data_IF_932516459659
#
_entry.id   IF_932516459659
#
_cell.length_a   1.000
_cell.length_b   1.000
_cell.length_c   1.000
_cell.angle_alpha   90.00
_cell.angle_beta   90.00
_cell.angle_gamma   90.00
#
_symmetry.space_group_name_H-M   'P 1'
#
loop_
_entity.id
_entity.type
_entity.pdbx_description
1 polymer ?
#
# COMPACT_ATOMS: atom_id res chain seq x y z
N UNK A 1 3.83 11.80 -6.80
CA UNK A 1 3.18 11.68 -5.57
C UNK A 1 4.03 10.59 -5.28
N UNK A 2 4.18 10.90 -3.82
CA UNK A 2 4.49 9.79 -2.67
C UNK A 2 3.34 8.59 -2.41
N UNK A 3 3.70 7.53 -2.02
CA UNK A 3 3.32 6.80 -1.12
C UNK A 3 2.50 7.39 -0.25
N UNK A 4 3.12 8.14 0.42
CA UNK A 4 2.11 9.01 1.92
C UNK A 4 1.37 9.78 1.88
N UNK A 5 1.29 10.42 0.39
CA UNK A 5 0.44 11.54 0.42
C UNK A 5 -0.92 10.73 -0.53
N UNK A 6 -0.99 9.33 -0.81
CA UNK A 6 -2.40 8.57 -1.30
C UNK A 6 -3.24 9.05 -0.12
N UNK A 7 -4.75 9.09 -0.31
CA UNK A 7 -5.70 9.31 0.56
C UNK A 7 -5.94 7.36 0.85
N UNK A 8 -6.40 8.10 2.16
CA UNK A 8 -7.18 6.64 2.81
C UNK A 8 -8.43 5.81 2.01
N UNK A 9 -8.01 4.92 1.48
CA UNK A 9 -9.47 4.34 0.67
C UNK A 9 -9.10 4.62 -0.24
N UNK A 10 -8.26 5.36 -0.81
CA UNK A 10 -8.00 5.19 -2.90
C UNK A 10 -7.27 4.30 -3.27
N UNK A 11 -8.25 4.08 -4.23
CA UNK A 11 -7.69 2.59 -4.93
C UNK A 11 -6.43 2.95 -6.13
N UNK A 12 -5.98 2.00 -6.19
CA UNK A 12 -4.26 1.86 -6.37
C UNK A 12 -3.84 0.30 -7.41
N UNK A 13 -3.30 0.36 -8.61
CA UNK A 13 -3.28 -0.84 -9.06
C UNK A 13 -1.61 -1.24 -8.79
N UNK A 14 -1.67 -2.49 -8.42
CA UNK A 14 -0.08 -2.70 -8.02
C UNK A 14 0.30 -3.80 -8.85
N UNK A 15 0.88 -4.00 -9.87
CA UNK A 15 1.64 -4.95 -10.76
C UNK A 15 0.38 -5.51 -11.15
N UNK A 16 -0.66 -4.91 -12.00
CA UNK A 16 -2.07 -5.15 -12.00
C UNK A 16 -2.95 -5.66 -11.52
N UNK A 17 -3.17 -5.58 -10.25
CA UNK A 17 -3.56 -6.15 -9.45
C UNK A 17 -4.68 -4.63 -8.55
N UNK A 18 -5.91 -4.85 -8.23
CA UNK A 18 -6.49 -3.96 -7.39
C UNK A 18 -6.20 -3.77 -5.93
N UNK A 19 -5.83 -3.00 -5.15
CA UNK A 19 -5.84 -2.34 -4.01
C UNK A 19 -6.38 -1.21 -3.38
N UNK A 20 -6.39 -0.66 -2.41
CA UNK A 20 -7.33 0.12 -1.19
C UNK A 20 -5.80 0.60 -0.50
N UNK A 21 -5.35 1.82 -0.50
CA UNK A 21 -4.50 2.55 0.43
C UNK A 21 -4.83 2.74 1.39
N UNK A 22 -4.54 2.12 2.83
CA UNK A 22 -4.81 1.66 4.09
C UNK A 22 -3.83 2.84 5.04
N UNK A 23 -2.93 3.16 4.48
CA UNK A 23 -1.79 4.35 5.22
C UNK A 23 -1.01 3.00 6.17
N UNK A 24 -0.58 3.08 6.97
CA UNK A 24 0.36 2.81 7.75
C UNK A 24 -0.67 2.02 9.32
N UNK A 25 -0.17 0.97 9.02
CA UNK A 25 -0.83 -0.05 9.82
C UNK A 25 -0.47 -1.28 11.02
N UNK A 26 -0.23 -1.29 12.29
CA UNK A 26 0.81 -2.63 12.66
C UNK A 26 -0.11 -4.29 12.36
N UNK A 27 1.14 -4.77 11.66
CA UNK A 27 0.84 -5.85 11.67
C UNK A 27 1.32 -6.95 12.47
N UNK A 28 1.08 -8.09 12.95
CA UNK A 28 1.36 -9.21 13.80
C UNK A 28 2.23 -9.92 12.74
N UNK A 29 3.38 -9.82 13.12
CA UNK A 29 4.39 -11.11 12.50
C UNK A 29 4.71 -11.88 13.42
N UNK A 30 5.39 -13.51 13.20
CA UNK A 30 6.20 -14.33 14.05
C UNK A 30 6.86 -13.57 14.84
N UNK A 31 6.21 -13.70 16.19
CA UNK A 31 7.24 -12.69 17.26
C UNK A 31 7.17 -11.59 17.71
N UNK A 32 7.02 -10.65 16.89
CA UNK A 32 6.48 -9.38 16.97
C UNK A 32 5.46 -8.33 16.31
N UNK A 33 5.50 -7.28 16.19
CA UNK A 33 4.56 -6.00 15.81
C UNK A 33 5.43 -5.10 15.08
N UNK A 34 5.31 -5.26 13.76
CA UNK A 34 5.74 -4.22 13.07
C UNK A 34 4.94 -3.23 12.56
N UNK A 35 5.33 -2.36 12.57
CA UNK A 35 4.62 -1.04 11.55
C UNK A 35 4.59 -0.82 10.25
N UNK A 36 3.65 -1.22 9.17
CA UNK A 36 3.96 -1.13 7.46
C UNK A 36 2.68 -0.34 6.96
N UNK A 37 3.29 0.26 5.97
CA UNK A 37 2.21 0.81 4.51
C UNK A 37 1.50 -0.33 4.40
N UNK A 38 0.47 -0.53 4.36
CA UNK A 38 -0.70 -1.68 4.02
C UNK A 38 -2.14 -1.32 2.62
N UNK A 39 -1.85 -1.69 1.38
CA UNK A 39 -2.47 -1.97 0.29
C UNK A 39 -3.16 -3.42 0.63
N UNK A 40 -4.77 -2.96 0.92
CA UNK A 40 -5.66 -3.79 1.05
C UNK A 40 -5.74 -4.42 -0.38
N UNK A 41 -5.62 -5.80 -0.50
CA UNK A 41 -6.41 -6.45 -2.04
C UNK A 41 -8.28 -6.25 -1.86
N UNK A 42 -8.53 -5.63 -2.76
CA UNK A 42 -9.91 -5.73 -3.55
C UNK A 42 -9.88 -6.84 -4.27
N UNK A 43 -9.39 -8.03 -4.64
CA UNK A 43 -9.29 -8.80 -5.25
C UNK A 43 -8.99 -10.56 -4.14
N UNK A 44 -8.82 -11.48 -4.78
CA UNK A 44 -8.49 -12.69 -4.12
C UNK A 44 -7.03 -12.85 -4.20
N UNK A 45 -6.37 -12.15 -4.23
CA UNK A 45 -4.83 -11.81 -3.37
C UNK A 45 -4.86 -11.38 -2.16
N UNK A 46 -3.28 -11.50 -1.90
CA UNK A 46 -2.95 -11.24 -0.23
C UNK A 46 -3.15 -9.66 -0.18
N UNK A 47 -3.19 -8.97 0.53
CA UNK A 47 -2.61 -7.91 0.62
C UNK A 47 -1.05 -7.24 0.76
N UNK A 48 -1.03 -6.81 0.30
CA UNK A 48 0.82 -5.73 0.11
C UNK A 48 1.06 -4.67 1.27
N UNK A 49 2.28 -5.22 1.71
CA UNK A 49 2.72 -4.51 2.65
C UNK A 49 4.25 -3.76 2.45
N UNK A 50 4.44 -2.55 2.96
CA UNK A 50 5.83 -2.07 2.56
C UNK A 50 5.99 -1.51 3.58
N UNK A 51 7.42 -1.46 3.92
CA UNK A 51 8.21 -0.58 4.95
C UNK A 51 8.08 0.60 4.95
N UNK A 52 8.03 1.65 6.16
CA UNK A 52 7.73 3.00 5.92
C UNK A 52 8.64 3.90 5.27
N UNK A 53 10.29 3.33 4.83
CA UNK A 53 10.76 4.07 4.02
C UNK A 53 10.05 4.22 3.04
N UNK A 54 9.03 3.38 2.40
CA UNK A 54 8.62 3.42 1.15
C UNK A 54 7.60 4.26 1.07
N UNK A 55 7.20 5.05 2.34
CA UNK A 55 5.85 5.76 2.10
C UNK A 55 6.66 7.39 1.26
N UNK A 56 8.48 7.20 1.34
CA UNK A 56 8.40 8.72 0.80
C UNK A 56 8.91 8.33 -0.53
N UNK A 57 8.65 7.20 -1.26
CA UNK A 57 9.39 6.97 -2.70
C UNK A 57 7.97 7.16 -3.32
N UNK A 58 8.27 7.53 -4.73
CA UNK A 58 7.50 8.10 -5.99
C UNK A 58 6.49 7.12 -5.85
N UNK A 59 5.34 7.10 -6.12
CA UNK A 59 4.31 6.19 -6.63
C UNK A 59 4.80 5.52 -7.88
N UNK A 60 5.16 6.31 -8.94
CA UNK A 60 5.75 5.83 -10.09
C UNK A 60 6.81 5.06 -10.03
N UNK A 61 7.71 4.82 -8.92
CA UNK A 61 9.09 4.32 -9.39
C UNK A 61 8.72 2.68 -9.01
N UNK A 62 7.68 2.33 -8.06
CA UNK A 62 6.92 1.52 -7.52
C UNK A 62 6.44 0.71 -8.30
N UNK A 63 5.82 1.11 -9.30
CA UNK A 63 5.22 0.95 -10.33
C UNK A 63 3.43 0.83 -9.56
N UNK A 64 3.18 1.72 -9.31
CA UNK A 64 1.81 1.74 -8.24
C UNK A 64 1.24 2.26 -9.15
N UNK A 65 -0.55 2.18 -9.91
CA UNK A 65 -1.01 3.23 -10.53
C UNK A 65 -2.15 3.88 -9.65
N UNK A 66 -2.66 4.30 -9.91
CA UNK A 66 -3.82 5.85 -9.54
C UNK A 66 -5.03 5.30 -10.51
N UNK A 67 -6.18 4.69 -9.51
CA UNK A 67 -7.24 4.76 -10.25
C UNK A 67 -8.02 6.61 -9.82
N UNK A 68 -7.98 6.91 -10.87
CA UNK A 68 -9.20 8.64 -10.86
C UNK A 68 -10.34 7.91 -11.01
N UNK A 69 -11.05 8.28 -9.47
CA UNK A 69 -12.09 8.25 -9.39
C UNK A 69 -13.05 9.21 -10.23
#
# INVERSE_FOLDING_TARGET
>A
MKVKELNLKQEVIINGFNYEFKGVNKIRMPGHWEQKILFKSLGKHPDKHFDLHVGNAEVKDLKIEIVAT
#
